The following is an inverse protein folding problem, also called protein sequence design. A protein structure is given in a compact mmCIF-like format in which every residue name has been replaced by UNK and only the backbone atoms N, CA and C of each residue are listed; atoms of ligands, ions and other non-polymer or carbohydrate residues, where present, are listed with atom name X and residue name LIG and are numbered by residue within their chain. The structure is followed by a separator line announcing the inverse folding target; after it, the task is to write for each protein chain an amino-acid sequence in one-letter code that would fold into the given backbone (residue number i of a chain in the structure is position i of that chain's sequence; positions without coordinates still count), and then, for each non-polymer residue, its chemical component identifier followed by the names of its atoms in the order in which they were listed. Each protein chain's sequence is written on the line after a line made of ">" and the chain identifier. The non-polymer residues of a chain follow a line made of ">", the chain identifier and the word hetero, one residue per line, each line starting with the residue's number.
data_IF_909540544103
#
_entry.id   IF_909540544103
#
_cell.length_a   1.000
_cell.length_b   1.000
_cell.length_c   1.000
_cell.angle_alpha   90.00
_cell.angle_beta   90.00
_cell.angle_gamma   90.00
#
_symmetry.space_group_name_H-M   'P 1'
#
loop_
_entity.id
_entity.type
_entity.pdbx_description
1 polymer ?
#
# COMPACT_ATOMS: atom_id res chain seq x y z
N UNK A 1 9.88 7.28 -13.40
CA UNK A 1 11.43 6.86 -11.53
C UNK A 1 12.33 6.45 -12.44
N UNK A 2 13.64 7.17 -12.29
CA UNK A 2 14.59 6.19 -11.80
C UNK A 2 15.21 5.88 -10.39
N UNK A 3 15.98 5.18 -9.84
CA UNK A 3 16.21 5.30 -8.51
C UNK A 3 17.70 5.88 -9.20
N UNK A 4 18.29 6.38 -8.32
CA UNK A 4 19.20 7.19 -8.36
C UNK A 4 20.50 6.43 -7.30
N UNK A 5 21.59 5.73 -7.27
CA UNK A 5 22.37 5.41 -6.24
C UNK A 5 23.01 6.52 -5.01
N UNK A 6 22.88 5.75 -4.18
CA UNK A 6 23.17 6.28 -3.00
C UNK A 6 22.37 7.47 -2.71
N UNK A 7 20.99 7.46 -3.10
CA UNK A 7 19.62 8.29 -1.84
C UNK A 7 18.49 7.16 -2.20
N UNK A 8 17.40 7.93 -1.09
CA UNK A 8 16.29 7.69 -0.64
C UNK A 8 15.46 7.67 -1.60
N UNK A 9 14.33 6.35 -2.79
CA UNK A 9 13.71 6.86 -3.21
C UNK A 9 12.43 7.10 -2.49
N UNK A 10 11.81 8.18 -3.02
CA UNK A 10 10.27 8.36 -2.40
C UNK A 10 9.46 8.86 -3.47
N UNK A 11 8.20 8.01 -3.47
CA UNK A 11 7.03 7.44 -4.75
C UNK A 11 5.79 7.17 -4.01
N UNK A 12 4.68 7.49 -5.33
CA UNK A 12 3.35 6.56 -5.01
C UNK A 12 3.40 4.81 -5.37
N UNK A 13 2.26 4.32 -4.75
CA UNK A 13 2.47 2.91 -5.02
C UNK A 13 2.49 2.70 -6.39
N UNK A 14 2.01 3.66 -7.00
CA UNK A 14 1.80 3.37 -8.36
C UNK A 14 2.98 3.15 -9.25
N UNK A 15 3.64 4.21 -8.88
CA UNK A 15 5.12 4.25 -9.57
C UNK A 15 6.05 3.48 -9.22
N UNK A 16 5.87 2.69 -8.29
CA UNK A 16 6.89 1.85 -7.81
C UNK A 16 6.65 0.72 -8.72
N UNK A 17 6.06 0.18 -9.35
CA UNK A 17 5.36 -0.88 -10.18
C UNK A 17 6.91 -1.14 -10.95
N UNK A 18 7.27 -2.13 -11.38
CA UNK A 18 8.57 -2.74 -12.44
C UNK A 18 9.70 -2.80 -11.38
N UNK A 19 9.79 -1.25 -9.98
CA UNK A 19 11.31 -1.55 -9.18
C UNK A 19 10.95 -2.95 -8.64
N UNK A 20 12.56 -2.61 -8.28
CA UNK A 20 12.48 -3.74 -6.28
C UNK A 20 13.85 -2.89 -5.50
N UNK A 21 13.39 -3.20 -4.27
CA UNK A 21 14.35 -2.52 -3.70
C UNK A 21 14.72 -3.52 -2.58
N UNK A 22 15.89 -3.47 -1.98
CA UNK A 22 16.46 -3.96 -0.77
C UNK A 22 15.46 -3.94 0.71
N UNK A 23 15.38 -2.66 0.56
CA UNK A 23 14.42 -2.43 1.95
C UNK A 23 13.30 -1.18 1.06
N UNK A 24 11.92 -1.81 1.38
CA UNK A 24 10.63 -0.71 1.47
C UNK A 24 10.25 -0.60 2.58
N UNK A 25 9.80 0.90 3.15
CA UNK A 25 8.66 1.23 3.83
C UNK A 25 7.81 1.87 3.08
N UNK A 26 6.35 1.32 3.41
CA UNK A 26 4.85 1.40 2.69
C UNK A 26 4.53 2.34 4.54
N UNK A 27 4.21 3.85 4.25
CA UNK A 27 3.77 4.86 5.19
C UNK A 27 2.54 5.25 4.85
N UNK A 28 2.19 5.37 5.73
CA UNK A 28 0.60 5.93 6.38
C UNK A 28 -0.71 4.85 5.70
N UNK A 29 -0.07 3.38 6.47
CA UNK A 29 -1.21 2.58 5.64
C UNK A 29 -2.28 2.45 7.17
N UNK A 30 -3.20 3.56 6.86
CA UNK A 30 -4.23 4.37 7.85
C UNK A 30 -5.33 4.02 6.96
N UNK A 31 -6.80 3.70 8.00
CA UNK A 31 -8.05 3.09 7.21
C UNK A 31 -8.56 4.43 6.19
N UNK A 32 -8.22 5.30 6.57
CA UNK A 32 -9.31 6.27 5.46
C UNK A 32 -7.67 6.69 4.36
N UNK A 33 -6.88 6.21 4.35
CA UNK A 33 -5.77 6.60 3.25
C UNK A 33 -6.08 5.19 2.42
N UNK A 34 -5.69 4.03 3.32
CA UNK A 34 -5.95 2.69 1.96
C UNK A 34 -7.17 1.59 3.11
N UNK A 35 -8.30 1.52 2.45
CA UNK A 35 -9.04 2.63 1.51
C UNK A 35 -9.24 3.95 1.71
N UNK A 36 -8.49 4.65 1.44
CA UNK A 36 -9.19 6.32 1.07
C UNK A 36 -10.39 6.42 0.50
N UNK A 37 -11.05 7.37 1.37
CA UNK A 37 -12.66 7.68 1.13
C UNK A 37 -12.90 8.60 -0.22
N UNK A 38 -11.91 8.27 -1.05
CA UNK A 38 -12.46 9.44 -2.19
C UNK A 38 -13.61 8.74 -3.28
N UNK A 39 -14.71 9.21 -2.36
CA UNK A 39 -15.75 9.27 -2.91
C UNK A 39 -16.52 9.53 -3.79
N UNK A 40 -15.96 8.81 -5.16
CA UNK A 40 -16.84 9.54 -6.32
C UNK A 40 -16.76 8.52 -7.43
N UNK A 41 -17.47 7.43 -6.84
CA UNK A 41 -18.55 6.84 -7.89
C UNK A 41 -19.86 6.65 -7.46
N UNK A 42 -20.59 8.05 -8.08
CA UNK A 42 -22.45 8.15 -7.09
C UNK A 42 -23.22 6.92 -6.82
N UNK A 43 -23.73 7.44 -5.55
CA UNK A 43 -24.95 7.06 -4.92
C UNK A 43 -24.54 6.41 -3.84
N UNK A 44 -23.29 5.28 -3.86
CA UNK A 44 -23.36 3.90 -2.59
C UNK A 44 -21.83 4.89 -1.33
N UNK A 45 -22.60 5.02 -0.11
CA UNK A 45 -21.70 5.07 0.88
C UNK A 45 -20.50 4.04 1.49
N UNK A 46 -20.09 3.13 0.50
CA UNK A 46 -19.65 2.42 0.71
C UNK A 46 -18.70 1.77 -0.88
N UNK A 47 -17.55 1.70 -0.47
CA UNK A 47 -15.95 1.19 -1.27
C UNK A 47 -16.91 -0.01 -2.15
N UNK A 48 -16.75 0.01 -3.74
CA UNK A 48 -17.70 -1.28 -4.36
C UNK A 48 -16.15 -2.38 -4.27
N UNK A 49 -16.64 -3.87 -3.94
CA UNK A 49 -15.74 -4.84 -4.08
C UNK A 49 -14.70 -4.36 -4.70
N UNK A 50 -14.80 -4.58 -6.08
CA UNK A 50 -13.90 -4.13 -7.34
C UNK A 50 -13.20 -2.76 -7.13
N UNK A 51 -13.30 -2.06 -6.33
CA UNK A 51 -12.87 -0.51 -5.88
C UNK A 51 -11.45 -1.38 -4.69
N UNK A 52 -11.80 -1.79 -3.58
CA UNK A 52 -11.12 -2.11 -2.75
C UNK A 52 -10.29 -3.28 -3.20
N UNK A 53 -10.67 -4.72 -4.05
CA UNK A 53 -9.91 -5.14 -4.60
C UNK A 53 -8.48 -4.55 -5.09
N UNK A 54 -8.86 -3.82 -6.37
CA UNK A 54 -7.74 -2.73 -6.77
C UNK A 54 -7.00 -2.18 -6.17
N UNK A 55 -7.15 -1.78 -4.83
CA UNK A 55 -6.54 -0.99 -3.47
C UNK A 55 -5.46 -2.01 -2.50
N UNK A 56 -6.30 -3.37 -2.63
CA UNK A 56 -5.67 -4.21 -2.34
C UNK A 56 -4.35 -4.76 -2.80
N UNK A 57 -5.00 -4.79 -4.35
CA UNK A 57 -3.70 -5.32 -4.88
C UNK A 57 -2.87 -3.92 -5.34
N UNK A 58 -3.06 -3.18 -4.99
CA UNK A 58 -2.21 -1.51 -5.18
C UNK A 58 -1.00 -1.69 -3.71
N UNK A 59 -1.25 -2.34 -2.80
CA UNK A 59 -1.06 -2.25 -1.73
C UNK A 59 -0.25 -3.36 -2.01
N UNK A 60 -0.39 -4.62 -2.12
CA UNK A 60 0.68 -5.57 -2.64
C UNK A 60 1.58 -5.38 -3.40
N UNK A 61 1.49 -4.85 -4.46
CA UNK A 61 2.25 -4.60 -5.49
C UNK A 61 3.55 -4.00 -4.66
N UNK A 62 3.14 -3.18 -3.77
CA UNK A 62 3.97 -2.26 -3.18
C UNK A 62 4.99 -2.64 -1.96
N UNK A 63 4.12 -3.27 -1.58
CA UNK A 63 4.57 -4.47 -0.33
C UNK A 63 6.11 -5.62 -1.40
N UNK A 64 5.08 -5.86 -2.03
CA UNK A 64 6.46 -6.84 -2.96
C UNK A 64 7.22 -6.12 -3.84
N UNK A 65 8.04 -5.01 -3.73
CA UNK A 65 8.85 -4.27 -4.22
C UNK A 65 9.77 -4.61 -2.98
N UNK A 66 9.74 -5.30 -1.76
CA UNK A 66 10.94 -5.29 -1.14
C UNK A 66 11.68 -6.72 -1.26
N UNK A 67 12.99 -6.55 -0.94
CA UNK A 67 13.34 -8.09 -1.59
C UNK A 67 13.55 -8.87 -0.32
N UNK A 68 14.53 -7.60 0.49
CA UNK A 68 14.85 -8.38 1.94
C UNK A 68 14.24 -7.70 3.35
N UNK A 69 13.99 -6.74 3.22
CA UNK A 69 12.78 -5.83 4.16
C UNK A 69 11.66 -5.22 4.01
N UNK A 70 10.77 -5.70 4.68
CA UNK A 70 9.67 -4.63 4.68
C UNK A 70 9.31 -4.04 5.57
N UNK A 71 8.70 -2.71 5.78
CA UNK A 71 8.08 -1.98 6.70
C UNK A 71 7.03 -1.19 6.50
N UNK A 72 5.95 -1.73 6.84
CA UNK A 72 4.98 -1.38 7.00
C UNK A 72 4.04 -0.38 8.06
N UNK A 73 3.82 1.22 8.03
CA UNK A 73 3.52 1.37 9.11
C UNK A 73 2.32 2.58 9.19
N UNK A 74 1.31 2.73 10.24
CA UNK A 74 0.36 3.38 10.11
C UNK A 74 0.55 4.50 11.30
N UNK A 75 0.28 5.70 11.01
CA UNK A 75 0.34 6.18 12.08
C UNK A 75 -0.77 6.88 12.71
N UNK A 76 -2.59 6.01 12.86
CA UNK A 76 -3.64 6.26 13.42
C UNK A 76 -4.00 4.86 13.28
N UNK A 77 -5.58 4.48 12.97
CA UNK A 77 -6.08 3.58 12.75
C UNK A 77 -5.44 2.59 11.80
N UNK A 78 -4.99 1.42 12.02
CA UNK A 78 -4.51 0.61 10.54
C UNK A 78 -5.40 0.22 9.43
N UNK A 79 -5.39 0.33 8.43
CA UNK A 79 -6.26 -0.13 7.59
C UNK A 79 -6.29 -1.63 7.79
N UNK A 80 -7.65 -1.80 7.19
CA UNK A 80 -8.26 -3.29 7.34
C UNK A 80 -7.58 -4.45 6.31
N UNK A 81 -6.63 -3.80 5.28
CA UNK A 81 -6.10 -4.77 4.33
C UNK A 81 -4.49 -5.10 5.78
N UNK A 82 -4.34 -4.71 6.87
CA UNK A 82 -3.40 -4.80 7.56
C UNK A 82 -3.69 -6.03 8.38
N UNK A 83 -5.28 -6.62 8.48
CA UNK A 83 -5.45 -7.54 9.19
C UNK A 83 -4.98 -9.22 8.55
N UNK A 84 -5.23 -8.80 6.87
CA UNK A 84 -4.19 -10.31 6.06
C UNK A 84 -3.05 -10.27 5.97
N UNK A 85 -2.35 -9.50 6.74
CA UNK A 85 -0.30 -9.81 7.16
C UNK A 85 -0.87 -10.23 8.23
N UNK A 86 -1.15 -9.82 9.04
CA UNK A 86 -0.99 -10.73 10.72
C UNK A 86 -1.70 -12.22 10.43
N UNK A 87 -2.55 -12.09 9.93
CA UNK A 87 -2.97 -13.83 9.90
C UNK A 87 -2.11 -14.91 9.63
N UNK A 88 -0.87 -14.50 8.75
CA UNK A 88 0.37 -15.24 8.01
C UNK A 88 1.31 -15.56 9.13
N UNK A 89 0.83 -16.06 10.57
CA UNK A 89 2.09 -16.55 11.75
C UNK A 89 1.60 -18.10 11.79
N UNK A 90 1.37 -18.55 10.58
CA UNK A 90 1.47 -20.37 10.56
C UNK A 90 2.65 -20.20 11.87
#
# INVERSE_FOLDING_TARGET
>A
MQPAEGRITLSTMHLAKGLEFRAVAVMACDDEVIPRQERIEAVSMRPTLKGLQHRRHLLYVACTRARDYLLVTSGDAPSEFMDDMHTASL
#
